data_IF_623128701132
#
_entry.id   IF_623128701132
#
_cell.length_a   1.000
_cell.length_b   1.000
_cell.length_c   1.000
_cell.angle_alpha   90.00
_cell.angle_beta   90.00
_cell.angle_gamma   90.00
#
_symmetry.space_group_name_H-M   'P 1'
#
loop_
_entity.id
_entity.type
_entity.pdbx_description
1 polymer ?
#
# COMPACT_ATOMS: atom_id res chain seq x y z
N UNK A 1 30.58 8.82 3.79
CA UNK A 1 30.38 9.19 2.81
C UNK A 1 31.04 9.42 1.27
N UNK A 2 32.11 8.13 1.24
CA UNK A 2 32.93 8.33 0.58
C UNK A 2 32.30 7.11 -0.83
N UNK A 3 30.97 6.29 0.07
CA UNK A 3 30.86 5.10 -0.96
C UNK A 3 29.45 6.47 -1.78
N UNK A 4 28.98 7.03 -0.98
CA UNK A 4 27.71 8.01 -1.52
C UNK A 4 28.55 9.08 -2.83
N UNK A 5 29.52 9.33 -2.43
CA UNK A 5 30.43 10.47 -3.41
C UNK A 5 30.94 9.48 -5.03
N UNK A 6 31.43 8.39 -4.34
CA UNK A 6 31.54 7.79 -5.69
C UNK A 6 30.41 6.90 -6.48
N UNK A 7 29.59 6.88 -5.92
CA UNK A 7 28.36 6.18 -6.33
C UNK A 7 27.64 7.29 -7.38
N UNK A 8 27.56 8.62 -6.56
CA UNK A 8 26.93 9.97 -7.53
C UNK A 8 28.05 10.45 -8.81
N UNK A 9 29.20 10.18 -8.48
CA UNK A 9 29.94 10.14 -9.75
C UNK A 9 29.99 9.30 -10.70
N UNK A 10 29.83 8.19 -10.50
CA UNK A 10 29.86 7.09 -11.43
C UNK A 10 28.35 7.02 -11.59
N UNK A 11 27.32 7.55 -11.44
CA UNK A 11 25.54 7.54 -11.96
C UNK A 11 25.83 8.83 -12.69
N UNK A 12 26.58 10.28 -12.00
CA UNK A 12 26.61 10.86 -13.48
C UNK A 12 27.34 11.00 -14.56
N UNK A 13 28.40 9.62 -14.82
CA UNK A 13 28.98 9.30 -16.20
C UNK A 13 27.96 8.52 -16.77
N UNK A 14 26.88 7.55 -15.93
CA UNK A 14 26.59 6.43 -17.01
C UNK A 14 25.07 7.32 -17.27
N UNK A 15 24.37 8.26 -16.16
CA UNK A 15 23.37 8.78 -17.17
C UNK A 15 23.32 10.02 -18.27
N UNK A 16 24.21 10.25 -19.20
CA UNK A 16 23.57 10.34 -20.44
C UNK A 16 23.34 9.16 -21.51
N UNK A 17 23.81 7.84 -21.08
CA UNK A 17 23.41 6.80 -21.47
C UNK A 17 21.98 6.33 -21.03
N UNK A 18 21.28 6.94 -20.04
CA UNK A 18 20.10 6.73 -19.59
C UNK A 18 19.29 8.15 -19.94
N UNK A 19 19.51 9.14 -20.13
CA UNK A 19 18.92 10.05 -20.45
C UNK A 19 17.88 10.28 -21.34
N UNK A 20 17.54 9.78 -22.33
CA UNK A 20 16.85 9.39 -23.27
C UNK A 20 15.46 8.52 -22.34
N UNK A 21 16.03 7.94 -21.73
CA UNK A 21 14.82 7.24 -20.23
C UNK A 21 14.27 8.06 -19.05
N UNK A 22 15.19 9.02 -19.12
CA UNK A 22 15.15 9.25 -17.98
C UNK A 22 13.99 10.77 -18.34
N UNK A 23 14.48 11.18 -19.23
CA UNK A 23 13.42 12.68 -20.21
C UNK A 23 12.10 11.91 -21.12
N UNK A 24 12.01 10.98 -20.74
CA UNK A 24 10.86 9.73 -21.63
C UNK A 24 9.38 10.34 -20.45
N UNK A 25 9.63 11.00 -18.97
CA UNK A 25 8.83 11.55 -18.58
C UNK A 25 8.61 13.01 -18.14
N UNK A 26 9.33 13.44 -19.04
CA UNK A 26 9.24 14.95 -19.34
C UNK A 26 7.58 15.68 -19.39
N UNK A 27 6.90 14.64 -18.89
CA UNK A 27 5.68 15.56 -18.15
C UNK A 27 5.27 16.23 -16.83
N UNK A 28 6.38 16.17 -16.37
CA UNK A 28 6.88 17.04 -15.54
C UNK A 28 6.43 16.00 -14.28
N UNK A 29 6.56 16.85 -12.85
CA UNK A 29 5.82 16.34 -11.67
C UNK A 29 4.16 16.49 -11.73
N UNK A 30 3.49 15.93 -12.59
CA UNK A 30 2.20 16.11 -12.72
C UNK A 30 1.45 15.22 -11.25
N UNK A 31 0.92 16.20 -10.66
CA UNK A 31 0.39 15.73 -9.50
C UNK A 31 -1.21 15.56 -9.12
N UNK A 32 -1.48 14.74 -8.84
CA UNK A 32 -3.07 14.16 -8.79
C UNK A 32 -4.22 15.31 -8.68
N UNK A 33 -3.99 16.41 -7.75
CA UNK A 33 -4.65 17.85 -7.92
C UNK A 33 -4.65 18.12 -9.49
N UNK A 34 -3.41 18.58 -9.79
CA UNK A 34 -3.00 19.30 -10.57
C UNK A 34 -4.23 18.64 -12.02
N UNK A 35 -3.80 17.29 -12.25
CA UNK A 35 -4.87 16.84 -13.44
C UNK A 35 -5.84 16.69 -13.21
N UNK A 36 -6.53 16.71 -11.66
CA UNK A 36 -8.21 17.32 -11.34
C UNK A 36 -8.61 18.46 -11.58
N UNK A 37 -7.79 19.50 -11.40
CA UNK A 37 -8.03 20.60 -11.27
C UNK A 37 -8.29 20.98 -10.13
N UNK A 38 -8.25 20.42 -8.72
CA UNK A 38 -8.92 20.49 -7.47
C UNK A 38 -7.37 21.03 -6.20
N UNK A 39 -8.49 21.34 -5.28
CA UNK A 39 -7.23 21.55 -4.15
C UNK A 39 -7.02 20.04 -3.91
N UNK A 40 -5.45 20.37 -3.45
CA UNK A 40 -4.59 19.47 -3.17
C UNK A 40 -5.34 18.57 -1.91
N UNK A 41 -5.79 19.97 -0.48
CA UNK A 41 -6.09 19.23 0.62
C UNK A 41 -7.37 17.80 0.43
N UNK A 42 -7.98 18.17 -1.10
CA UNK A 42 -9.44 17.27 -1.00
C UNK A 42 -9.11 16.06 -1.82
N UNK A 43 -7.68 16.23 -2.47
CA UNK A 43 -7.51 14.85 -2.68
C UNK A 43 -6.22 14.18 -1.96
N UNK A 44 -5.46 14.60 -1.08
CA UNK A 44 -5.26 14.01 0.42
C UNK A 44 -6.31 13.93 1.54
N UNK A 45 -7.11 14.50 1.65
CA UNK A 45 -8.25 13.68 2.65
C UNK A 45 -8.75 12.65 1.96
N UNK A 46 -9.29 12.64 0.72
CA UNK A 46 -9.63 11.65 -0.42
C UNK A 46 -8.91 10.31 -0.07
N UNK A 47 -7.76 10.70 -0.71
CA UNK A 47 -6.90 9.45 -0.38
C UNK A 47 -6.75 8.80 1.13
N UNK A 48 -6.47 9.81 1.83
CA UNK A 48 -6.44 8.98 3.34
C UNK A 48 -8.15 8.34 3.94
N UNK A 49 -8.92 8.88 3.61
CA UNK A 49 -10.15 8.32 3.83
C UNK A 49 -9.72 6.77 2.84
N UNK A 50 -9.45 6.32 2.03
CA UNK A 50 -9.67 5.42 1.01
C UNK A 50 -8.78 4.47 1.95
N UNK A 51 -7.50 5.00 2.06
CA UNK A 51 -6.50 4.02 2.47
C UNK A 51 -6.72 3.72 4.23
N UNK A 52 -8.06 4.56 5.30
CA UNK A 52 -8.37 4.07 6.42
C UNK A 52 -9.74 2.70 5.93
N UNK A 53 -10.47 3.36 4.95
CA UNK A 53 -11.70 2.32 4.51
C UNK A 53 -10.69 0.68 4.26
N UNK A 54 -10.10 0.67 3.51
CA UNK A 54 -9.06 -0.43 3.48
C UNK A 54 -8.53 -1.03 4.58
N UNK A 55 -8.14 -0.22 4.98
CA UNK A 55 -7.56 -1.06 6.43
C UNK A 55 -8.58 -1.50 7.62
N UNK A 56 -10.24 -0.67 7.23
CA UNK A 56 -11.10 -1.09 8.08
C UNK A 56 -12.14 -2.63 7.45
N UNK A 57 -12.11 -2.11 6.14
CA UNK A 57 -12.53 -3.07 5.40
C UNK A 57 -12.03 -4.71 5.66
N UNK A 58 -10.52 -4.55 6.02
CA UNK A 58 -9.80 -5.86 5.71
C UNK A 58 -10.08 -6.29 7.37
N UNK A 59 -10.29 -5.55 8.40
CA UNK A 59 -10.61 -6.09 10.01
C UNK A 59 -12.25 -6.87 9.51
N UNK A 60 -13.12 -5.96 9.36
CA UNK A 60 -14.32 -6.24 8.57
C UNK A 60 -14.80 -7.59 7.80
N UNK A 61 -13.53 -8.03 7.08
CA UNK A 61 -13.75 -9.33 6.20
C UNK A 61 -13.01 -10.41 6.98
N UNK A 62 -12.18 -10.36 8.11
CA UNK A 62 -12.22 -11.16 9.15
C UNK A 62 -13.38 -11.86 9.43
N UNK A 63 -14.35 -10.27 10.20
CA UNK A 63 -15.37 -11.17 10.79
C UNK A 63 -16.19 -11.79 10.11
N UNK A 64 -16.69 -11.31 8.89
CA UNK A 64 -17.47 -11.63 7.80
C UNK A 64 -17.14 -13.04 7.67
N UNK A 65 -15.85 -13.51 7.27
CA UNK A 65 -15.18 -15.02 6.80
C UNK A 65 -15.06 -16.02 8.20
N UNK A 66 -15.29 -15.46 9.31
CA UNK A 66 -15.11 -16.28 10.33
C UNK A 66 -16.36 -17.16 11.11
N UNK A 67 -17.23 -16.58 10.80
CA UNK A 67 -18.61 -17.12 10.93
C UNK A 67 -19.17 -18.49 9.50
N UNK A 68 -18.33 -18.85 8.72
CA UNK A 68 -18.65 -19.90 8.50
C UNK A 68 -17.75 -21.08 8.58
N UNK A 69 -17.55 -21.56 9.55
CA UNK A 69 -16.89 -22.71 9.71
C UNK A 69 -17.00 -22.98 11.42
N UNK A 70 -18.30 -23.10 12.07
CA UNK A 70 -18.82 -23.77 13.01
C UNK A 70 -19.08 -25.59 13.18
N UNK A 71 -17.78 -25.38 13.78
CA UNK A 71 -17.27 -27.39 13.98
C UNK A 71 -18.47 -27.42 14.89
N UNK A 72 -19.49 -28.67 15.40
CA UNK A 72 -19.80 -28.85 16.00
C UNK A 72 -19.20 -29.58 17.26
N UNK A 73 -17.64 -29.68 17.69
CA UNK A 73 -16.51 -30.02 18.25
C UNK A 73 -17.01 -29.94 19.68
N UNK A 74 -17.57 -28.75 20.06
CA UNK A 74 -18.05 -28.60 21.18
C UNK A 74 -18.79 -29.31 22.42
N UNK A 75 -19.33 -29.91 21.72
CA UNK A 75 -20.57 -30.84 22.55
C UNK A 75 -20.29 -32.26 22.90
N UNK A 76 -18.82 -32.81 21.99
CA UNK A 76 -18.19 -34.01 22.71
C UNK A 76 -16.99 -33.75 23.76
N UNK A 77 -16.65 -33.03 23.96
CA UNK A 77 -15.49 -33.23 25.10
C UNK A 77 -16.41 -32.41 26.74
N UNK A 78 -17.39 -31.95 26.43
CA UNK A 78 -18.60 -32.49 27.71
C UNK A 78 -19.10 -33.40 28.73
N UNK A 79 -18.97 -34.18 27.88
CA UNK A 79 -19.70 -35.67 28.11
C UNK A 79 -18.56 -36.60 28.48
N UNK A 80 -17.57 -36.19 28.46
CA UNK A 80 -15.95 -37.38 28.38
C UNK A 80 -15.56 -37.00 29.67
N UNK A 81 -15.76 -36.51 30.57
CA UNK A 81 -14.88 -35.86 31.96
C UNK A 81 -15.99 -36.31 33.33
N UNK A 82 -16.91 -37.86 33.47
CA UNK A 82 -17.69 -38.07 34.52
C UNK A 82 -17.80 -39.27 34.27
N UNK A 83 -16.78 -40.31 33.90
CA UNK A 83 -16.50 -41.83 34.02
C UNK A 83 -15.03 -41.92 33.97
#
# INVERSE_FOLDING_TARGET
MAGISLGTLLFAAVFPVIESFYTSTDMGVVTLPELLGMNHWLVIAALALVAAGMFSGMRSFEKRWHSSNRSPLKLIVTHKRDG
#
